data_IF_579098846523
#
_entry.id   IF_579098846523
#
_cell.length_a   1.000
_cell.length_b   1.000
_cell.length_c   1.000
_cell.angle_alpha   90.00
_cell.angle_beta   90.00
_cell.angle_gamma   90.00
#
_symmetry.space_group_name_H-M   'P 1'
#
loop_
_entity.id
_entity.type
_entity.pdbx_description
1 polymer ?
#
# COMPACT_ATOMS: atom_id res chain seq x y z
N UNK A 1 49.33 -3.20 13.99
CA UNK A 1 48.61 -4.45 14.10
C UNK A 1 46.99 -3.85 15.03
N UNK A 2 46.80 -2.91 14.33
CA UNK A 2 45.10 -2.21 14.75
C UNK A 2 44.36 -1.75 13.53
N UNK A 3 45.09 -2.30 12.18
CA UNK A 3 44.43 -2.12 10.81
C UNK A 3 43.22 -3.30 10.70
N UNK A 4 43.66 -4.21 10.75
CA UNK A 4 43.15 -5.90 10.85
C UNK A 4 42.05 -5.99 11.19
N UNK A 5 41.88 -5.68 12.38
CA UNK A 5 40.81 -5.38 14.09
C UNK A 5 39.42 -4.84 13.25
N UNK A 6 39.80 -3.35 12.63
CA UNK A 6 38.25 -2.75 11.80
C UNK A 6 38.36 -3.24 10.84
N UNK A 7 38.47 -4.36 9.70
CA UNK A 7 38.24 -4.83 8.99
C UNK A 7 37.24 -5.74 8.85
N UNK A 8 37.48 -6.66 9.83
CA UNK A 8 36.97 -7.83 10.74
C UNK A 8 35.30 -7.24 10.88
N UNK A 9 35.56 -6.12 11.98
CA UNK A 9 34.17 -5.92 12.61
C UNK A 9 32.99 -5.29 11.38
N UNK A 10 33.82 -4.86 10.56
CA UNK A 10 32.94 -4.04 9.12
C UNK A 10 31.77 -5.36 8.47
N UNK A 11 32.63 -6.92 8.25
CA UNK A 11 32.20 -7.47 7.54
C UNK A 11 30.93 -8.20 8.84
N UNK A 12 31.11 -8.68 9.74
CA UNK A 12 30.12 -9.26 10.99
C UNK A 12 29.06 -8.05 11.21
N UNK A 13 29.23 -6.98 10.90
CA UNK A 13 28.10 -5.89 11.43
C UNK A 13 27.12 -6.37 10.19
N UNK A 14 27.91 -6.47 8.83
CA UNK A 14 27.08 -6.17 7.78
C UNK A 14 26.14 -7.72 7.38
N UNK A 15 26.90 -8.45 7.71
CA UNK A 15 26.01 -9.91 8.11
C UNK A 15 25.30 -9.96 8.75
N UNK A 16 25.17 -9.58 9.81
CA UNK A 16 23.98 -9.17 11.13
C UNK A 16 22.77 -8.98 10.59
N UNK A 17 22.96 -7.30 10.01
CA UNK A 17 22.19 -6.77 9.15
C UNK A 17 21.23 -7.34 8.24
N UNK A 18 22.18 -7.65 7.14
CA UNK A 18 21.62 -8.67 6.32
C UNK A 18 20.76 -9.83 6.70
N UNK A 19 20.94 -10.58 8.00
CA UNK A 19 20.24 -11.54 8.75
C UNK A 19 19.21 -10.95 9.36
N UNK A 20 19.20 -9.93 9.91
CA UNK A 20 17.85 -9.43 10.67
C UNK A 20 17.06 -8.78 9.84
N UNK A 21 17.52 -8.59 8.15
CA UNK A 21 16.56 -8.06 7.50
C UNK A 21 16.23 -8.78 6.82
N UNK A 22 16.17 -10.56 6.98
CA UNK A 22 16.24 -11.26 6.05
C UNK A 22 14.83 -12.00 7.03
N UNK A 23 15.51 -12.23 8.16
CA UNK A 23 13.96 -12.65 9.65
C UNK A 23 12.82 -11.79 9.77
N UNK A 24 13.35 -10.09 9.50
CA UNK A 24 12.47 -9.29 9.63
C UNK A 24 10.78 -9.09 8.49
N UNK A 25 11.37 -10.04 7.02
CA UNK A 25 10.65 -10.21 6.33
C UNK A 25 9.24 -11.37 6.14
N UNK A 26 9.61 -11.85 6.80
CA UNK A 26 8.52 -13.43 7.27
C UNK A 26 7.86 -12.92 7.56
N UNK A 27 8.00 -12.40 9.51
CA UNK A 27 6.65 -11.84 10.27
C UNK A 27 5.74 -10.57 9.26
N UNK A 28 6.30 -9.84 8.50
CA UNK A 28 5.65 -8.78 7.66
C UNK A 28 4.76 -9.80 6.51
N UNK A 29 4.93 -10.61 6.32
CA UNK A 29 4.73 -11.79 4.55
C UNK A 29 3.24 -12.51 5.82
N UNK A 30 3.68 -12.83 6.34
CA UNK A 30 2.65 -13.64 7.31
C UNK A 30 1.76 -12.59 7.59
N UNK A 31 1.74 -11.57 8.47
CA UNK A 31 1.08 -10.29 9.15
C UNK A 31 -0.02 -10.20 7.63
N UNK A 32 0.78 -9.57 6.08
CA UNK A 32 -0.15 -9.55 5.41
C UNK A 32 -0.87 -10.72 4.67
N UNK A 33 -0.64 -11.99 5.11
CA UNK A 33 -1.66 -12.80 4.73
C UNK A 33 -2.58 -13.07 5.72
N UNK A 34 -2.33 -12.91 7.03
CA UNK A 34 -3.51 -12.85 7.55
C UNK A 34 -4.37 -11.65 7.46
N UNK A 35 -3.59 -10.22 7.31
CA UNK A 35 -4.90 -9.22 6.83
C UNK A 35 -5.63 -9.39 5.56
N UNK A 36 -4.84 -9.89 4.48
CA UNK A 36 -6.04 -10.31 3.34
C UNK A 36 -6.90 -11.45 3.83
N UNK A 37 -6.81 -12.51 4.33
CA UNK A 37 -8.06 -13.15 4.91
C UNK A 37 -9.29 -12.26 5.94
N UNK A 38 -8.67 -11.14 6.46
CA UNK A 38 -9.37 -10.67 7.74
C UNK A 38 -10.60 -9.97 6.51
N UNK A 39 -9.78 -9.12 5.30
CA UNK A 39 -10.31 -8.27 4.57
C UNK A 39 -11.30 -8.96 3.41
N UNK A 40 -11.07 -10.47 3.27
CA UNK A 40 -11.61 -11.10 2.23
C UNK A 40 -12.98 -11.91 3.10
N UNK A 41 -13.15 -12.26 4.64
CA UNK A 41 -13.88 -12.33 5.62
C UNK A 41 -14.69 -11.50 5.87
N UNK A 42 -14.33 -9.96 5.89
CA UNK A 42 -14.85 -8.59 6.16
C UNK A 42 -15.81 -8.34 4.84
N UNK A 43 -15.79 -8.65 4.01
CA UNK A 43 -16.22 -7.98 2.29
C UNK A 43 -17.34 -9.13 2.37
N UNK A 44 -17.41 -10.33 2.79
CA UNK A 44 -18.18 -11.41 2.25
C UNK A 44 -19.28 -11.32 3.52
N UNK A 45 -18.84 -10.40 4.46
CA UNK A 45 -19.86 -10.15 5.73
C UNK A 45 -20.54 -9.08 5.55
N UNK A 46 -19.81 -7.77 5.15
CA UNK A 46 -20.67 -7.04 4.52
C UNK A 46 -21.72 -6.83 3.49
N UNK A 47 -21.42 -7.93 2.62
CA UNK A 47 -22.26 -8.43 1.51
C UNK A 47 -23.46 -8.96 2.24
N UNK A 48 -22.92 -10.39 2.79
CA UNK A 48 -24.14 -10.83 3.78
C UNK A 48 -25.00 -10.00 4.63
N UNK A 49 -24.58 -8.83 5.27
CA UNK A 49 -25.39 -7.95 5.83
C UNK A 49 -26.18 -7.20 5.48
N UNK A 50 -26.19 -6.91 4.15
CA UNK A 50 -26.75 -6.02 3.15
C UNK A 50 -27.60 -6.49 2.72
N UNK A 51 -27.35 -8.05 2.52
CA UNK A 51 -28.99 -8.63 2.12
C UNK A 51 -29.86 -9.19 3.01
N UNK A 52 -29.21 -9.35 3.94
CA UNK A 52 -30.41 -9.73 5.45
C UNK A 52 -30.87 -8.38 5.49
N UNK A 53 -30.13 -6.89 5.71
CA UNK A 53 -31.00 -5.88 5.72
C UNK A 53 -31.95 -4.76 4.92
N UNK A 54 -31.54 -5.91 3.91
CA UNK A 54 -32.30 -5.40 2.49
C UNK A 54 -32.10 -3.77 2.34
N UNK A 55 -30.61 -3.63 2.45
CA UNK A 55 -30.12 -2.84 2.64
C UNK A 55 -30.10 -1.67 1.35
N UNK A 56 -29.88 -3.03 0.06
CA UNK A 56 -29.89 -2.55 -1.52
C UNK A 56 -30.88 -1.80 -1.88
N UNK A 57 -32.58 -1.88 -1.22
CA UNK A 57 -33.67 -1.24 -1.45
C UNK A 57 -33.43 -0.11 -1.62
N UNK A 58 -32.76 0.54 -0.71
CA UNK A 58 -32.67 2.16 -0.57
C UNK A 58 -31.33 2.55 -1.42
N UNK A 59 -31.27 3.72 -2.60
CA UNK A 59 -30.76 3.86 -3.89
C UNK A 59 -28.95 4.56 -2.87
N UNK A 60 -29.65 5.04 -1.93
CA UNK A 60 -28.47 5.76 -1.06
C UNK A 60 -27.61 5.07 -0.24
N UNK A 61 -28.44 4.19 0.53
CA UNK A 61 -27.29 2.59 1.02
C UNK A 61 -26.44 1.63 -0.19
N UNK A 62 -27.13 1.86 -0.90
CA UNK A 62 -26.61 0.71 -2.07
C UNK A 62 -25.60 1.28 -2.73
N UNK A 63 -25.17 2.36 -3.10
CA UNK A 63 -24.38 3.45 -3.18
C UNK A 63 -23.17 3.39 -2.35
N UNK A 64 -23.45 3.68 -1.15
CA UNK A 64 -22.03 3.39 0.03
C UNK A 64 -22.30 2.42 0.53
N UNK A 65 -22.54 0.70 -0.03
CA UNK A 65 -22.44 -0.54 0.50
C UNK A 65 -21.23 -0.38 -0.77
N UNK A 66 -21.54 -0.23 -2.14
CA UNK A 66 -20.52 -0.14 -3.14
C UNK A 66 -19.52 0.18 -3.04
N UNK A 67 -19.22 1.74 -2.59
CA UNK A 67 -17.96 2.68 -2.08
C UNK A 67 -17.11 1.95 -0.94
N UNK A 68 -17.81 1.53 -0.08
CA UNK A 68 -17.37 0.75 1.43
C UNK A 68 -16.12 -0.69 0.53
N UNK A 69 -17.22 -1.56 -0.26
CA UNK A 69 -16.82 -2.48 -1.05
C UNK A 69 -15.94 -2.38 -1.63
N UNK A 70 -15.56 -1.29 -2.79
CA UNK A 70 -14.35 -0.62 -3.85
C UNK A 70 -13.41 -0.38 -2.62
N UNK A 71 -13.39 0.36 -1.53
CA UNK A 71 -12.39 0.88 -0.92
C UNK A 71 -11.42 -0.43 -0.20
N UNK A 72 -12.12 -1.70 0.29
CA UNK A 72 -11.64 -2.77 0.83
C UNK A 72 -10.91 -3.71 -0.41
N UNK A 73 -11.47 -3.28 -1.55
CA UNK A 73 -10.55 -3.84 -2.76
C UNK A 73 -9.65 -3.24 -3.15
N UNK A 74 -9.66 -1.90 -2.97
CA UNK A 74 -8.69 -1.29 -3.49
C UNK A 74 -7.22 -1.61 -1.86
N UNK A 75 -7.75 -1.28 -1.21
CA UNK A 75 -6.48 -1.70 -0.11
C UNK A 75 -6.04 -2.94 -0.26
N UNK A 76 -6.89 -4.20 -0.82
CA UNK A 76 -6.71 -5.66 -0.86
C UNK A 76 -5.64 -5.66 -2.00
N UNK A 77 -5.57 -4.89 -2.62
CA UNK A 77 -4.52 -4.45 -4.15
C UNK A 77 -3.56 -4.03 -4.09
N UNK A 78 -3.63 -2.92 -2.79
CA UNK A 78 -2.04 -2.40 -2.60
C UNK A 78 -1.51 -3.63 -1.26
N UNK A 79 -2.47 -3.86 -0.67
CA UNK A 79 -1.47 -5.41 0.39
C UNK A 79 -1.28 -6.61 -0.70
N UNK A 80 -1.73 -6.92 -1.84
CA UNK A 80 -1.07 -7.71 -3.45
C UNK A 80 0.26 -7.62 -3.52
N UNK A 81 0.40 -6.52 -3.88
CA UNK A 81 1.64 -5.30 -4.45
C UNK A 81 2.49 -5.16 -3.31
N UNK A 82 2.34 -5.29 -2.40
CA UNK A 82 3.49 -5.13 -1.09
C UNK A 82 3.56 -6.22 -0.99
N UNK A 83 2.84 -7.39 -1.02
CA UNK A 83 3.23 -8.72 -0.48
C UNK A 83 3.90 -9.37 -1.52
N UNK A 84 3.70 -9.14 -3.03
CA UNK A 84 4.25 -10.22 -4.06
C UNK A 84 6.16 -9.33 -4.09
N UNK A 85 6.20 -7.78 -3.77
CA UNK A 85 7.27 -6.73 -3.51
C UNK A 85 8.11 -7.72 -2.61
N UNK A 86 7.83 -8.10 -0.90
CA UNK A 86 8.25 -8.38 -0.26
C UNK A 86 8.87 -9.94 -0.51
N UNK A 87 8.31 -10.55 -0.96
CA UNK A 87 8.89 -12.31 -1.38
C UNK A 87 9.08 -11.89 -2.90
N UNK A 88 9.39 -11.26 -3.53
CA UNK A 88 10.22 -11.30 -4.42
C UNK A 88 11.83 -10.51 -3.46
N UNK A 89 11.82 -9.85 -2.77
CA UNK A 89 12.68 -9.14 -2.32
C UNK A 89 13.83 -10.68 -1.82
N UNK A 90 12.80 -11.31 -0.74
CA UNK A 90 13.14 -12.24 -0.05
C UNK A 90 13.86 -13.24 -0.96
N UNK A 91 13.30 -12.96 -2.32
CA UNK A 91 13.93 -14.42 -2.92
C UNK A 91 15.24 -13.82 -3.85
N UNK A 92 14.96 -12.48 -4.13
CA UNK A 92 16.12 -12.26 -5.51
C UNK A 92 17.56 -11.87 -4.32
N UNK A 93 17.06 -11.70 -2.80
CA UNK A 93 18.33 -11.53 -2.31
C UNK A 93 18.95 -13.65 -1.52
N UNK A 94 18.14 -14.39 -2.05
CA UNK A 94 18.73 -15.80 -2.06
C UNK A 94 19.53 -16.07 -3.65
N UNK A 95 18.78 -15.41 -4.41
CA UNK A 95 19.42 -16.18 -5.66
C UNK A 95 20.43 -14.96 -6.60
N UNK A 96 20.66 -13.83 -6.40
CA UNK A 96 21.28 -12.76 -7.26
C UNK A 96 22.76 -12.55 -6.41
N UNK A 97 23.57 -12.58 -7.00
CA UNK A 97 25.27 -11.84 -6.45
C UNK A 97 25.38 -10.95 -7.35
N UNK A 98 26.04 -9.62 -6.73
CA UNK A 98 26.76 -8.63 -6.91
C UNK A 98 26.07 -7.66 -7.38
N UNK A 99 26.71 -6.62 -8.33
CA UNK A 99 25.78 -5.37 -9.08
C UNK A 99 24.19 -5.36 -10.02
N UNK A 100 23.83 -7.01 -10.20
CA UNK A 100 23.18 -7.13 -10.71
C UNK A 100 21.51 -7.16 -9.68
N UNK A 101 22.10 -7.54 -8.63
CA UNK A 101 21.13 -7.67 -7.56
C UNK A 101 20.19 -5.72 -6.97
N UNK A 102 21.69 -5.16 -7.24
CA UNK A 102 21.48 -3.88 -6.35
C UNK A 102 20.60 -3.41 -7.81
N UNK A 103 20.90 -3.37 -9.37
CA UNK A 103 20.05 -2.74 -10.33
C UNK A 103 18.83 -3.16 -10.51
N UNK A 104 18.46 -4.91 -10.87
CA UNK A 104 17.30 -5.10 -10.17
C UNK A 104 16.79 -4.87 -8.90
N UNK A 105 16.80 -4.40 -7.93
CA UNK A 105 16.23 -4.46 -6.71
C UNK A 105 15.93 -2.44 -6.73
N UNK A 106 16.86 -1.65 -7.36
CA UNK A 106 16.32 -0.13 -7.87
C UNK A 106 15.32 -0.02 -8.73
N UNK A 107 15.69 -1.04 -9.96
CA UNK A 107 14.64 -0.99 -10.89
C UNK A 107 13.19 -1.61 -10.11
N UNK A 108 12.86 -2.11 -9.52
CA UNK A 108 11.81 -2.92 -9.03
C UNK A 108 10.94 -1.64 -8.30
N UNK A 109 11.57 -1.41 -7.13
CA UNK A 109 11.52 -0.40 -6.11
C UNK A 109 10.72 0.94 -6.52
N UNK A 110 11.54 1.76 -7.97
CA UNK A 110 11.21 2.48 -8.67
C UNK A 110 9.54 2.03 -9.56
N UNK A 111 9.57 0.69 -9.79
CA UNK A 111 8.34 0.33 -10.17
C UNK A 111 7.01 0.46 -9.01
N UNK A 112 7.92 -0.10 -8.02
CA UNK A 112 6.89 -0.11 -7.11
C UNK A 112 6.26 1.36 -6.42
N UNK A 113 7.37 2.09 -6.72
CA UNK A 113 6.62 3.90 -5.88
C UNK A 113 5.67 4.42 -6.54
N UNK A 114 6.05 4.08 -8.15
CA UNK A 114 4.59 4.87 -8.83
C UNK A 114 3.23 4.36 -8.92
N UNK A 115 3.32 3.26 -8.23
CA UNK A 115 1.95 2.13 -8.44
C UNK A 115 1.41 2.17 -7.31
N UNK A 116 2.35 2.48 -5.95
CA UNK A 116 1.79 2.27 -4.59
C UNK A 116 1.01 3.96 -4.66
N UNK A 117 1.67 5.57 -4.92
CA UNK A 117 1.09 6.82 -4.89
C UNK A 117 -0.14 6.70 -5.79
N UNK A 118 0.08 6.19 -7.24
CA UNK A 118 -1.38 5.99 -7.87
C UNK A 118 -2.86 5.14 -7.70
N UNK A 119 -1.97 4.19 -6.67
CA UNK A 119 -3.21 3.54 -5.60
C UNK A 119 -3.55 4.84 -4.35
N UNK A 120 -2.93 5.21 -3.88
CA UNK A 120 -3.29 5.79 -2.95
C UNK A 120 -4.26 7.11 -3.57
N UNK A 121 -3.65 7.35 -4.01
CA UNK A 121 -4.53 8.73 -5.01
C UNK A 121 -6.39 8.15 -5.43
N UNK A 122 -6.29 7.38 -5.69
CA UNK A 122 -7.49 6.61 -6.67
C UNK A 122 -8.45 6.42 -5.35
N UNK A 123 -7.47 5.61 -4.04
CA UNK A 123 -8.58 5.52 -2.97
C UNK A 123 -8.91 6.55 -2.08
N UNK A 124 -8.29 7.46 -1.92
CA UNK A 124 -8.45 8.86 -1.70
C UNK A 124 -9.85 9.52 -2.75
N UNK A 125 -9.74 9.39 -3.79
CA UNK A 125 -10.52 10.18 -4.78
C UNK A 125 -11.95 9.40 -3.95
N UNK A 126 -12.27 8.06 -4.35
CA UNK A 126 -13.24 7.39 -4.06
C UNK A 126 -13.77 7.73 -2.32
N UNK A 127 -12.72 7.71 -1.64
CA UNK A 127 -13.47 7.91 -0.14
C UNK A 127 -13.95 9.56 -0.27
N UNK A 128 -13.28 10.41 -0.44
CA UNK A 128 -14.15 11.82 -1.15
C UNK A 128 -15.16 11.62 -1.52
N UNK A 129 -15.37 11.11 -3.05
CA UNK A 129 -16.82 11.04 -3.18
C UNK A 129 -17.63 10.11 -1.85
N UNK A 130 -17.57 9.19 -1.42
CA UNK A 130 -18.12 8.73 -0.43
C UNK A 130 -18.92 9.43 0.04
N UNK A 131 -17.56 10.25 1.05
CA UNK A 131 -18.11 10.80 1.67
C UNK A 131 -19.31 12.23 1.56
N UNK A 132 -18.89 13.00 0.27
CA UNK A 132 -19.36 13.85 -0.30
C UNK A 132 -21.01 13.26 -0.45
N UNK A 133 -21.38 12.20 -0.91
CA UNK A 133 -22.52 11.62 -1.68
C UNK A 133 -23.43 11.37 0.26
N UNK A 134 -22.66 11.23 1.01
CA UNK A 134 -23.73 11.42 2.17
C UNK A 134 -24.35 12.62 3.13
N UNK A 135 -23.59 13.74 2.62
CA UNK A 135 -24.47 14.40 2.43
C UNK A 135 -25.28 15.42 3.87
N UNK A 136 -25.84 14.47 4.14
CA UNK A 136 -26.66 14.59 5.67
C UNK A 136 -26.20 15.08 7.27
N UNK A 137 -24.53 14.66 7.55
CA UNK A 137 -24.12 14.51 8.80
C UNK A 137 -22.57 15.65 8.81
N UNK A 138 -22.29 15.88 7.14
CA UNK A 138 -20.73 16.23 7.44
C UNK A 138 -20.61 17.96 7.11
N UNK A 139 -19.81 18.86 7.99
CA UNK A 139 -19.46 19.61 8.62
C UNK A 139 -18.85 20.83 7.19
N UNK A 140 -19.11 21.84 6.36
CA UNK A 140 -18.44 22.19 5.36
C UNK A 140 -16.88 22.12 6.06
N UNK A 141 -16.63 22.24 7.04
CA UNK A 141 -14.80 22.43 7.57
C UNK A 141 -14.66 21.06 6.93
N UNK A 142 -15.24 20.05 7.60
CA UNK A 142 -14.89 18.28 6.96
C UNK A 142 -14.32 17.96 5.84
N UNK A 143 -16.05 18.88 5.12
CA UNK A 143 -15.66 18.49 3.40
C UNK A 143 -14.28 19.51 2.91
N UNK A 144 -14.34 20.57 3.31
CA UNK A 144 -12.37 21.52 2.68
C UNK A 144 -11.90 20.88 3.10
N UNK A 145 -11.80 20.02 4.63
CA UNK A 145 -10.33 19.28 4.63
C UNK A 145 -9.98 18.80 3.57
N UNK A 146 -11.43 17.69 3.63
CA UNK A 146 -11.36 15.75 2.45
C UNK A 146 -11.02 16.41 1.08
N UNK A 147 -11.42 17.40 0.79
CA UNK A 147 -10.46 18.25 -0.04
C UNK A 147 -9.87 18.65 -0.84
N UNK A 148 -9.42 19.44 0.51
CA UNK A 148 -7.71 20.25 0.42
C UNK A 148 -7.32 19.08 0.62
N UNK A 149 -7.14 17.86 1.79
CA UNK A 149 -6.08 16.56 1.66
C UNK A 149 -6.08 15.70 0.41
N UNK A 150 -7.01 15.77 -0.53
CA UNK A 150 -7.05 14.93 -1.54
C UNK A 150 -6.08 15.84 -2.65
N UNK A 151 -6.43 17.50 -2.68
CA UNK A 151 -5.66 17.95 -3.63
C UNK A 151 -4.51 18.20 -3.49
N UNK A 152 -4.15 18.10 -2.14
CA UNK A 152 -2.61 18.03 -1.49
C UNK A 152 -1.93 16.78 -2.41
N UNK A 153 -2.68 15.81 -2.31
CA UNK A 153 -2.26 14.50 -2.68
C UNK A 153 -2.15 14.09 -4.20
N UNK A 154 -2.78 14.59 -5.00
CA UNK A 154 -2.90 14.75 -6.39
C UNK A 154 -2.00 15.96 -6.79
N UNK A 155 -1.85 17.31 -6.46
CA UNK A 155 -0.83 18.05 -6.79
C UNK A 155 0.89 17.23 -6.53
N UNK A 156 0.77 16.65 -5.25
CA UNK A 156 2.47 15.99 -4.89
C UNK A 156 3.06 14.99 -6.11
N UNK A 157 1.23 13.77 -6.67
CA UNK A 157 1.64 13.24 -7.27
C UNK A 157 1.59 14.26 -8.80
N UNK A 158 1.25 14.74 -9.51
CA UNK A 158 1.48 15.58 -10.98
C UNK A 158 2.96 16.28 -10.58
N UNK A 159 3.51 17.04 -9.21
CA UNK A 159 4.96 17.68 -9.20
C UNK A 159 5.75 16.27 -9.24
N UNK A 160 5.49 15.12 -8.36
CA UNK A 160 6.75 14.69 -8.68
C UNK A 160 6.82 13.51 -10.08
N UNK A 161 5.62 13.30 -10.87
CA UNK A 161 5.41 12.80 -12.10
C UNK A 161 6.00 13.99 -13.30
N UNK A 162 5.61 14.79 -13.40
CA UNK A 162 6.12 15.47 -14.32
C UNK A 162 7.39 15.95 -14.30
N UNK A 163 7.71 16.33 -12.76
CA UNK A 163 9.51 16.93 -13.02
C UNK A 163 10.35 15.88 -13.56
N UNK A 164 9.66 14.19 -13.49
CA UNK A 164 10.30 12.99 -13.62
C UNK A 164 10.35 12.37 -15.57
N UNK A 165 8.96 13.49 -16.15
CA UNK A 165 8.84 13.11 -17.28
C UNK A 165 10.15 14.18 -18.59
N UNK A 166 10.63 15.31 -17.73
CA UNK A 166 11.71 16.27 -18.08
C UNK A 166 13.19 15.54 -18.19
N UNK A 167 13.10 14.40 -17.29
CA UNK A 167 14.63 13.87 -17.26
C UNK A 167 14.47 12.09 -18.12
#
# INVERSE_FOLDING_TARGET
MSEEHNHNNSTVEKDLVIRLTRYAQIPMLLGLAVGMVLFLITFFVDIYHAVETYEFLDRKKTILLILNLLDMVFIANLLIMVATNTYNTYRLKKSVHGDDYIQQGERAYRRMKHRIVSTIIIISSIHVLSELLEFSQISMLQVAALLGFHLVLLATYVVTNVFRSND
#
